data_IF_414552476399
#
_entry.id   IF_414552476399
#
_cell.length_a   1.000
_cell.length_b   1.000
_cell.length_c   1.000
_cell.angle_alpha   90.00
_cell.angle_beta   90.00
_cell.angle_gamma   90.00
#
_symmetry.space_group_name_H-M   'P 1'
#
loop_
_entity.id
_entity.type
_entity.pdbx_description
1 polymer ?
#
# COMPACT_ATOMS: atom_id res chain seq x y z
N UNK A 1 -55.76 -45.88 13.56
CA UNK A 1 -55.17 -44.56 14.36
C UNK A 1 -53.98 -44.65 15.26
N UNK A 2 -53.02 -44.67 14.96
CA UNK A 2 -51.80 -44.24 15.80
C UNK A 2 -50.53 -44.27 15.00
N UNK A 3 -50.26 -43.23 15.44
CA UNK A 3 -49.05 -42.23 14.77
C UNK A 3 -48.43 -41.52 16.03
N UNK A 4 -47.44 -42.24 16.49
CA UNK A 4 -46.44 -42.08 17.92
C UNK A 4 -46.00 -41.22 17.22
N UNK A 5 -44.93 -39.58 17.94
CA UNK A 5 -44.25 -39.27 17.40
C UNK A 5 -43.12 -39.40 18.18
N UNK A 6 -41.72 -39.40 17.35
CA UNK A 6 -40.36 -39.67 18.30
C UNK A 6 -39.59 -38.23 18.17
N UNK A 7 -39.22 -38.21 19.36
CA UNK A 7 -37.62 -37.13 19.79
C UNK A 7 -36.68 -36.26 18.78
N UNK A 8 -37.31 -35.25 19.30
CA UNK A 8 -36.29 -34.01 19.16
C UNK A 8 -34.72 -34.39 19.94
N UNK A 9 -33.53 -34.58 19.02
CA UNK A 9 -32.06 -34.74 19.01
C UNK A 9 -31.94 -33.02 18.80
N UNK A 10 -30.89 -32.69 19.63
CA UNK A 10 -30.22 -31.75 19.74
C UNK A 10 -29.38 -31.67 18.30
N UNK A 11 -28.75 -31.13 18.06
CA UNK A 11 -27.64 -30.60 17.29
C UNK A 11 -27.09 -29.15 17.69
N UNK A 12 -26.21 -29.32 18.63
CA UNK A 12 -24.77 -28.31 19.00
C UNK A 12 -24.33 -28.11 17.66
N UNK A 13 -24.50 -26.44 16.93
CA UNK A 13 -23.41 -26.09 16.25
C UNK A 13 -22.05 -25.86 17.00
N UNK A 14 -21.15 -26.60 16.65
CA UNK A 14 -19.88 -26.37 16.82
C UNK A 14 -19.38 -25.56 16.13
N UNK A 15 -19.20 -24.92 16.12
CA UNK A 15 -18.00 -23.71 15.13
C UNK A 15 -16.66 -23.27 15.11
N UNK A 16 -16.17 -24.06 13.60
CA UNK A 16 -14.97 -24.14 14.38
C UNK A 16 -14.22 -22.30 13.82
N UNK A 17 -12.56 -22.92 14.54
CA UNK A 17 -12.22 -21.44 14.57
C UNK A 17 -10.89 -21.42 13.20
N UNK A 18 -11.99 -21.47 12.23
CA UNK A 18 -11.04 -21.31 11.01
C UNK A 18 -10.93 -19.55 10.24
N UNK A 19 -11.10 -18.85 11.11
CA UNK A 19 -11.07 -17.38 10.20
C UNK A 19 -9.67 -16.99 10.17
N UNK A 20 -8.87 -17.64 10.56
CA UNK A 20 -7.58 -16.61 10.66
C UNK A 20 -6.76 -17.23 9.58
N UNK A 21 -6.82 -18.74 9.26
CA UNK A 21 -6.09 -19.19 8.46
C UNK A 21 -6.15 -18.83 6.75
N UNK A 22 -7.56 -18.60 6.73
CA UNK A 22 -8.67 -18.03 5.22
C UNK A 22 -8.11 -16.71 5.02
N UNK A 23 -8.03 -15.62 6.02
CA UNK A 23 -7.47 -14.42 5.37
C UNK A 23 -6.50 -14.16 5.16
N UNK A 24 -5.05 -14.78 5.88
CA UNK A 24 -3.72 -14.57 5.11
C UNK A 24 -3.78 -15.11 3.91
N UNK A 25 -4.10 -16.26 3.51
CA UNK A 25 -4.47 -17.07 1.91
C UNK A 25 -5.06 -15.70 1.59
N UNK A 26 -6.15 -14.93 1.99
CA UNK A 26 -6.96 -14.19 0.76
C UNK A 26 -6.14 -12.70 0.51
N UNK A 27 -5.23 -12.42 2.24
CA UNK A 27 -4.41 -11.23 1.74
C UNK A 27 -3.34 -11.50 0.62
N UNK A 28 -2.61 -12.97 1.04
CA UNK A 28 -1.38 -13.43 -0.57
C UNK A 28 -1.98 -13.32 -2.10
N UNK A 29 -3.48 -14.18 -1.93
CA UNK A 29 -3.94 -13.94 -3.51
C UNK A 29 -4.12 -12.33 -3.94
N UNK A 30 -4.24 -11.38 -2.98
CA UNK A 30 -4.95 -9.98 -3.25
C UNK A 30 -3.54 -9.63 -3.82
N UNK A 31 -2.08 -9.65 -3.10
CA UNK A 31 -1.09 -9.28 -3.18
C UNK A 31 -0.62 -10.08 -4.54
N UNK A 32 -0.65 -11.22 -4.89
CA UNK A 32 -0.25 -11.77 -6.14
C UNK A 32 -1.19 -11.57 -7.27
N UNK A 33 -2.68 -11.02 -6.85
CA UNK A 33 -3.42 -10.24 -8.13
C UNK A 33 -3.43 -9.09 -8.36
N UNK A 34 -2.38 -8.08 -7.30
CA UNK A 34 -1.93 -6.60 -7.69
C UNK A 34 -1.74 -6.25 -9.05
N UNK A 35 -2.67 -5.61 -9.70
CA UNK A 35 -2.49 -4.97 -10.89
C UNK A 35 -0.94 -4.01 -10.94
N UNK A 36 -0.82 -3.59 -11.58
CA UNK A 36 0.75 -2.02 -11.69
C UNK A 36 -0.42 -0.84 -11.18
N UNK A 37 0.49 -1.02 -10.00
CA UNK A 37 0.06 0.46 -9.25
C UNK A 37 0.02 1.14 -10.27
N UNK A 38 -1.46 2.44 -10.19
CA UNK A 38 -1.41 3.30 -11.16
C UNK A 38 -2.10 4.88 -11.05
N UNK A 39 -1.30 5.61 -11.41
CA UNK A 39 -2.39 6.66 -11.32
C UNK A 39 -2.70 7.42 -12.98
N UNK A 40 -3.68 7.59 -12.73
CA UNK A 40 -4.09 7.86 -14.34
C UNK A 40 -3.56 7.06 -15.34
N UNK A 41 -2.65 7.74 -15.97
CA UNK A 41 -1.72 7.12 -17.02
C UNK A 41 -0.23 6.27 -17.08
N UNK A 42 -0.09 7.23 -15.55
CA UNK A 42 1.08 6.34 -15.17
C UNK A 42 1.11 5.53 -14.33
N UNK A 43 2.22 4.21 -14.57
CA UNK A 43 2.04 3.17 -13.95
C UNK A 43 3.47 3.01 -13.18
N UNK A 44 3.29 1.71 -12.44
CA UNK A 44 5.24 1.43 -11.50
C UNK A 44 5.60 0.96 -13.11
N UNK A 45 5.37 0.30 -14.45
CA UNK A 45 6.12 0.32 -15.30
C UNK A 45 7.33 1.26 -16.22
N UNK A 46 6.96 2.42 -16.10
CA UNK A 46 7.27 3.67 -16.35
C UNK A 46 8.45 4.04 -15.68
N UNK A 47 9.40 4.28 -16.23
CA UNK A 47 10.84 5.15 -15.45
C UNK A 47 10.41 7.37 -16.19
N UNK A 48 10.24 7.41 -14.95
CA UNK A 48 9.93 8.64 -14.40
C UNK A 48 11.24 9.36 -14.05
N UNK A 49 11.60 11.01 -14.58
CA UNK A 49 12.42 11.88 -14.09
C UNK A 49 11.62 12.82 -13.46
N UNK A 50 11.39 13.31 -12.09
CA UNK A 50 11.44 14.90 -11.86
C UNK A 50 12.52 15.81 -11.89
N UNK A 51 12.14 16.74 -12.30
CA UNK A 51 13.35 18.06 -12.10
C UNK A 51 12.76 18.96 -12.08
N UNK A 52 13.38 19.81 -10.83
CA UNK A 52 13.19 20.93 -10.34
C UNK A 52 12.56 20.46 -8.82
N UNK A 53 12.15 19.30 -7.86
CA UNK A 53 11.32 19.08 -7.15
C UNK A 53 11.14 19.96 -6.04
N UNK A 54 12.18 20.80 -6.09
CA UNK A 54 12.27 21.18 -4.58
C UNK A 54 12.38 21.00 -3.41
N UNK A 55 11.38 20.70 -2.86
CA UNK A 55 10.94 20.10 -1.38
C UNK A 55 10.95 18.82 -1.29
N UNK A 56 11.00 17.85 -2.80
CA UNK A 56 9.89 16.47 -3.17
C UNK A 56 8.99 16.25 -2.95
N UNK A 57 7.92 17.20 -1.96
CA UNK A 57 6.72 16.68 -1.99
C UNK A 57 5.71 16.12 -2.98
N UNK A 58 6.26 16.49 -4.05
CA UNK A 58 5.53 16.05 -5.27
C UNK A 58 6.04 14.71 -5.23
N UNK A 59 7.58 14.49 -5.87
CA UNK A 59 7.89 12.66 -5.97
C UNK A 59 7.47 12.30 -5.04
N UNK A 60 7.87 12.63 -3.75
CA UNK A 60 6.69 11.63 -2.08
C UNK A 60 5.06 11.18 -2.65
N UNK A 61 4.29 12.31 -3.33
CA UNK A 61 2.97 11.96 -3.51
C UNK A 61 3.15 10.75 -4.23
N UNK A 62 3.69 10.95 -5.79
CA UNK A 62 3.83 10.24 -7.16
C UNK A 62 4.04 8.70 -6.65
N UNK A 63 5.32 9.20 -5.87
CA UNK A 63 6.61 7.29 -5.60
C UNK A 63 5.12 6.78 -4.26
N UNK A 64 4.18 7.35 -3.33
CA UNK A 64 3.51 6.77 -2.31
C UNK A 64 2.19 6.08 -3.37
N UNK A 65 1.90 6.83 -4.66
CA UNK A 65 0.83 6.03 -5.40
C UNK A 65 1.05 5.18 -6.47
N UNK A 66 2.20 5.39 -7.03
CA UNK A 66 2.61 4.45 -8.09
C UNK A 66 4.25 3.42 -7.20
N UNK A 67 4.51 3.72 -6.88
CA UNK A 67 6.15 3.29 -6.15
C UNK A 67 7.07 4.09 -6.44
N UNK A 68 7.94 4.08 -5.86
CA UNK A 68 9.34 5.11 -5.97
C UNK A 68 10.23 3.87 -6.86
N UNK A 69 10.31 3.03 -6.73
CA UNK A 69 11.50 2.12 -7.72
C UNK A 69 11.98 2.39 -9.07
N UNK A 70 10.96 3.17 -9.74
CA UNK A 70 11.49 3.72 -10.96
C UNK A 70 11.19 5.29 -11.35
N UNK A 71 11.29 6.00 -9.98
CA UNK A 71 11.10 7.48 -9.94
C UNK A 71 12.69 8.11 -9.71
N UNK A 72 13.03 8.64 -10.57
CA UNK A 72 14.13 9.66 -10.19
C UNK A 72 13.80 11.31 -10.05
N UNK A 73 14.26 11.92 -9.15
CA UNK A 73 13.86 12.99 -8.62
C UNK A 73 15.04 13.87 -8.52
N UNK A 74 15.33 15.31 -8.70
CA UNK A 74 16.04 16.05 -8.76
C UNK A 74 15.68 17.56 -8.10
N UNK A 75 16.76 18.27 -7.76
CA UNK A 75 16.59 19.61 -7.40
C UNK A 75 17.59 20.33 -7.50
N UNK A 76 17.44 21.84 -7.61
CA UNK A 76 18.87 22.46 -7.88
C UNK A 76 19.62 22.66 -6.35
N UNK A 77 18.89 22.72 -5.66
CA UNK A 77 19.29 23.07 -4.44
C UNK A 77 20.29 21.61 -3.77
N UNK A 78 21.36 21.79 -2.59
CA UNK A 78 22.30 20.86 -1.96
C UNK A 78 21.15 20.32 -0.70
N UNK A 79 21.39 19.24 -0.42
CA UNK A 79 20.39 18.84 0.41
C UNK A 79 20.34 19.82 1.69
N UNK A 80 21.71 20.55 2.02
CA UNK A 80 21.73 21.25 3.78
C UNK A 80 20.75 22.87 2.88
N UNK A 81 20.97 23.07 1.63
CA UNK A 81 20.56 23.90 1.21
C UNK A 81 18.98 24.32 1.24
N UNK A 82 18.46 23.13 0.63
CA UNK A 82 17.10 22.86 0.91
C UNK A 82 16.38 22.60 2.33
N UNK A 83 16.78 22.30 3.20
CA UNK A 83 16.67 22.23 4.80
C UNK A 83 16.59 23.50 4.84
N UNK A 84 17.54 24.61 4.74
CA UNK A 84 17.20 26.10 5.19
C UNK A 84 16.01 26.84 4.67
N UNK A 85 15.77 26.61 3.16
CA UNK A 85 14.70 26.77 2.48
C UNK A 85 13.16 26.79 3.11
N UNK A 86 13.12 25.21 3.07
CA UNK A 86 11.84 24.75 3.07
C UNK A 86 12.04 24.00 4.54
N UNK A 87 12.66 24.32 5.50
CA UNK A 87 13.03 24.03 7.08
C UNK A 87 12.77 22.38 7.33
N UNK A 88 11.91 21.62 8.44
CA UNK A 88 12.31 20.57 8.78
C UNK A 88 11.15 19.60 7.58
N UNK A 89 10.90 19.93 6.69
CA UNK A 89 9.60 19.50 6.05
C UNK A 89 10.43 18.69 4.75
N UNK A 90 10.83 19.09 4.45
CA UNK A 90 12.00 18.66 3.24
C UNK A 90 12.46 17.66 3.48
N UNK A 91 13.48 17.98 5.07
CA UNK A 91 14.11 16.32 5.88
C UNK A 91 13.58 14.96 6.06
N UNK A 92 11.82 15.81 6.30
CA UNK A 92 11.18 14.44 6.32
C UNK A 92 11.06 13.64 5.32
N UNK A 93 10.44 14.56 3.81
CA UNK A 93 10.31 13.99 2.89
C UNK A 93 11.07 13.02 1.82
N UNK A 94 12.50 13.87 2.27
CA UNK A 94 13.92 13.39 1.93
C UNK A 94 13.89 11.83 2.55
N UNK A 95 13.59 11.51 3.78
CA UNK A 95 13.76 10.56 4.47
C UNK A 95 12.79 9.53 4.12
N UNK A 96 11.65 9.68 3.85
CA UNK A 96 10.68 9.04 3.30
C UNK A 96 10.84 8.47 2.08
N UNK A 97 11.28 9.39 1.11
CA UNK A 97 11.75 8.74 -0.63
C UNK A 97 12.80 8.09 -0.33
N UNK A 98 13.56 7.94 0.64
CA UNK A 98 15.30 7.13 0.49
C UNK A 98 14.40 5.87 1.40
N UNK A 99 13.51 5.69 1.94
CA UNK A 99 13.03 4.25 2.34
C UNK A 99 12.31 3.64 1.33
N UNK A 100 12.04 4.06 0.18
CA UNK A 100 10.97 3.51 -0.62
C UNK A 100 12.32 2.60 -1.96
#
# INVERSE_FOLDING_TARGET
>A
RGRQKKGGGQQTQHLPAEGQSNMHLAAMLQLAQAGPRQVSRYSNKQRVLMVGDGDFSFSLSVASSVGGSNLVCTSLDKRTQAQVKYGQGVTATLQALERM
#
